data_IF_752355129876
#
_entry.id   IF_752355129876
#
_cell.length_a   1.000
_cell.length_b   1.000
_cell.length_c   1.000
_cell.angle_alpha   90.00
_cell.angle_beta   90.00
_cell.angle_gamma   90.00
#
_symmetry.space_group_name_H-M   'P 1'
#
loop_
_entity.id
_entity.type
_entity.pdbx_description
1 polymer ?
#
# COMPACT_ATOMS: atom_id res chain seq x y z
N UNK A 1 -7.68 5.27 -7.49
CA UNK A 1 -6.98 4.29 -8.37
C UNK A 1 -6.22 4.63 -9.54
N UNK A 2 -5.29 3.71 -9.50
CA UNK A 2 -4.17 4.60 -10.78
C UNK A 2 -3.71 2.94 -11.00
N UNK A 3 -4.00 3.09 -13.00
CA UNK A 3 -3.39 1.77 -13.64
C UNK A 3 -1.57 1.96 -13.94
N UNK A 4 -0.91 1.11 -13.70
CA UNK A 4 0.30 1.72 -14.34
C UNK A 4 0.38 1.07 -15.85
N UNK A 5 1.17 1.08 -16.79
CA UNK A 5 1.04 0.83 -17.87
C UNK A 5 1.20 -0.91 -18.30
N UNK A 6 1.56 -1.49 -17.70
CA UNK A 6 1.42 -3.13 -17.46
C UNK A 6 -0.19 -3.87 -17.07
N UNK A 7 -1.64 -2.51 -17.04
CA UNK A 7 -2.40 -2.90 -16.16
C UNK A 7 -2.58 -3.13 -14.53
N UNK A 8 -1.17 -3.08 -13.93
CA UNK A 8 -1.21 -3.69 -12.21
C UNK A 8 -2.43 -2.26 -11.76
N UNK A 9 -2.90 -2.56 -10.63
CA UNK A 9 -3.42 -2.02 -9.96
C UNK A 9 -2.92 -1.07 -8.67
N UNK A 10 -2.62 -0.26 -8.60
CA UNK A 10 -2.12 0.99 -7.97
C UNK A 10 -2.87 1.94 -6.80
N UNK A 11 -2.74 1.84 -5.69
CA UNK A 11 -3.36 2.42 -4.77
C UNK A 11 -2.86 4.21 -4.31
N UNK A 12 -3.40 4.84 -4.07
CA UNK A 12 -3.11 6.06 -3.81
C UNK A 12 -3.49 5.76 -1.72
N UNK A 13 -2.53 6.82 -1.18
CA UNK A 13 -3.19 6.64 0.22
C UNK A 13 -4.49 6.98 0.26
N UNK A 14 -5.52 7.57 -0.31
CA UNK A 14 -6.96 7.51 -0.07
C UNK A 14 -7.39 6.22 -1.11
N UNK A 15 -6.73 5.71 -1.55
CA UNK A 15 -7.44 4.01 -2.53
C UNK A 15 -7.06 3.34 -1.33
N UNK A 16 -5.35 3.20 -0.54
CA UNK A 16 -5.63 2.49 0.71
C UNK A 16 -6.26 2.65 2.07
N UNK A 17 -7.05 3.64 2.19
CA UNK A 17 -7.93 4.19 3.17
C UNK A 17 -9.42 3.22 3.05
N UNK A 18 -9.72 3.53 1.88
CA UNK A 18 -10.61 2.89 0.99
C UNK A 18 -10.82 1.56 1.14
N UNK A 19 -9.83 1.14 0.68
CA UNK A 19 -9.89 -0.67 0.73
C UNK A 19 -9.69 -1.47 1.64
N UNK A 20 -8.67 -0.67 2.85
CA UNK A 20 -8.66 -1.55 4.23
C UNK A 20 -9.50 -1.04 5.18
N UNK A 21 -10.65 0.04 4.61
CA UNK A 21 -11.60 0.96 5.29
C UNK A 21 -10.73 1.15 6.95
N UNK A 22 -10.06 1.79 6.49
CA UNK A 22 -8.54 2.43 7.73
C UNK A 22 -8.64 3.89 8.16
N UNK A 23 -7.97 4.36 8.85
CA UNK A 23 -7.81 5.79 9.19
C UNK A 23 -6.58 6.01 8.48
N UNK A 24 -6.55 7.67 7.66
CA UNK A 24 -5.05 7.93 7.18
C UNK A 24 -4.25 7.63 8.28
N UNK A 25 -4.13 8.16 9.46
CA UNK A 25 -2.83 7.23 10.32
C UNK A 25 -2.36 5.83 10.93
N UNK A 26 -3.63 5.01 10.17
CA UNK A 26 -3.14 3.97 10.35
C UNK A 26 -2.53 3.34 8.92
N UNK A 27 -3.14 3.95 7.75
CA UNK A 27 -2.33 3.71 6.55
C UNK A 27 -0.74 4.15 6.54
N UNK A 28 -0.85 5.89 6.99
CA UNK A 28 0.61 6.26 7.14
C UNK A 28 1.51 5.18 7.74
N UNK A 29 0.95 4.97 9.16
CA UNK A 29 1.88 3.71 9.67
C UNK A 29 2.23 2.67 8.70
N UNK A 30 1.46 1.97 8.15
CA UNK A 30 1.71 0.73 6.97
C UNK A 30 2.94 0.98 5.90
N UNK A 31 2.62 2.68 5.88
CA UNK A 31 3.30 2.92 4.54
C UNK A 31 5.05 3.27 5.08
N UNK A 32 4.75 3.97 6.23
CA UNK A 32 6.23 4.04 7.11
C UNK A 32 6.96 2.97 7.73
N UNK A 33 6.62 1.59 7.30
CA UNK A 33 7.12 0.23 7.69
C UNK A 33 8.32 0.13 6.61
N UNK A 34 9.32 -0.26 7.03
CA UNK A 34 10.11 -0.91 6.41
C UNK A 34 10.08 -2.21 5.52
N UNK A 35 10.02 -1.62 3.97
CA UNK A 35 9.80 -2.79 3.26
C UNK A 35 8.55 -2.65 2.54
N UNK A 36 7.96 -1.27 3.06
CA UNK A 36 6.70 -0.85 2.45
C UNK A 36 6.95 -1.10 0.67
N UNK A 37 5.97 -1.79 -0.06
CA UNK A 37 6.47 -1.39 -1.54
C UNK A 37 5.25 -0.10 -1.88
N UNK A 38 6.63 0.97 -2.55
CA UNK A 38 5.74 2.30 -2.75
C UNK A 38 6.53 2.56 -4.27
N UNK A 39 6.10 3.14 -5.24
CA UNK A 39 6.51 3.65 -6.48
C UNK A 39 6.52 4.90 -6.76
N UNK A 40 7.69 5.37 -7.10
CA UNK A 40 7.22 7.18 -7.83
C UNK A 40 7.21 7.08 -9.14
N UNK A 41 6.01 7.58 -9.58
CA UNK A 41 6.00 8.39 -11.22
C UNK A 41 6.97 9.82 -11.10
N UNK A 42 7.71 9.80 -12.03
CA UNK A 42 8.50 11.22 -12.50
C UNK A 42 7.43 12.06 -12.45
N UNK A 43 6.14 11.83 -13.07
CA UNK A 43 5.30 12.87 -13.43
C UNK A 43 4.05 13.03 -12.01
N UNK A 44 4.37 12.27 -10.85
CA UNK A 44 3.72 12.61 -10.39
C UNK A 44 4.06 12.70 -8.81
N UNK A 45 3.90 13.93 -7.70
CA UNK A 45 4.11 14.37 -6.54
C UNK A 45 4.37 13.33 -5.64
N UNK A 46 3.61 12.48 -6.09
CA UNK A 46 2.59 11.64 -4.65
C UNK A 46 3.14 9.86 -4.90
N UNK A 47 3.57 9.34 -3.61
CA UNK A 47 4.13 8.09 -4.23
C UNK A 47 2.08 6.84 -4.29
N UNK A 48 2.58 6.01 -5.15
CA UNK A 48 1.67 5.23 -5.23
C UNK A 48 2.40 3.20 -4.66
N UNK A 49 0.91 2.71 -4.45
CA UNK A 49 1.54 1.44 -3.52
C UNK A 49 0.74 0.65 -4.66
N UNK A 50 1.41 -0.66 -5.50
CA UNK A 50 1.15 -1.97 -5.79
C UNK A 50 0.47 -2.47 -5.07
N UNK A 51 -1.42 -3.17 -5.86
CA UNK A 51 -1.92 -3.66 -5.16
C UNK A 51 -1.73 -4.85 -4.55
N UNK A 52 -0.53 -5.68 -4.85
CA UNK A 52 -0.67 -7.21 -5.14
C UNK A 52 0.52 -7.19 -4.17
N UNK A 53 1.74 -6.19 -4.33
CA UNK A 53 2.71 -6.14 -3.20
C UNK A 53 2.22 -5.66 -2.31
N UNK A 54 1.32 -4.71 -1.78
CA UNK A 54 0.74 -4.55 -0.94
C UNK A 54 0.13 -5.60 0.06
N UNK A 55 -0.96 -6.16 -0.55
CA UNK A 55 -1.72 -7.28 -0.18
C UNK A 55 -0.02 -8.47 0.24
N UNK A 56 0.86 -8.61 -0.52
CA UNK A 56 1.59 -9.10 0.22
C UNK A 56 2.50 -8.84 1.15
N UNK A 57 2.95 -7.81 1.56
CA UNK A 57 3.51 -7.06 2.82
C UNK A 57 2.49 -7.03 3.76
N UNK A 58 0.99 -6.92 3.66
CA UNK A 58 0.03 -6.99 4.86
C UNK A 58 -0.12 -8.16 5.25
N UNK A 59 -0.07 -9.14 4.49
CA UNK A 59 0.00 -10.34 4.56
C UNK A 59 1.26 -10.86 5.39
N UNK A 60 2.18 -10.58 5.07
CA UNK A 60 3.57 -10.76 5.48
C UNK A 60 3.56 -10.17 7.39
N UNK A 61 3.10 -9.40 7.31
CA UNK A 61 3.32 -8.75 8.67
C UNK A 61 1.75 -8.89 9.55
N UNK A 62 1.12 -9.20 8.86
CA UNK A 62 -0.60 -9.76 9.56
C UNK A 62 0.13 -11.64 10.18
N UNK A 63 0.67 -12.44 9.48
CA UNK A 63 0.78 -13.46 9.96
C UNK A 63 1.97 -13.32 10.57
N UNK A 64 2.67 -12.85 11.29
CA UNK A 64 3.58 -12.49 12.07
C UNK A 64 2.27 -12.80 13.63
N UNK A 65 1.10 -12.12 13.35
CA UNK A 65 1.09 -11.78 14.61
C UNK A 65 -0.50 -13.36 15.01
N UNK A 66 -0.30 -14.30 14.32
CA UNK A 66 -1.14 -14.92 14.77
C UNK A 66 -0.35 -16.57 15.91
N UNK A 67 0.46 -15.97 16.93
CA UNK A 67 0.67 -17.05 18.21
C UNK A 67 1.15 -16.23 19.34
N UNK A 68 0.30 -15.23 20.22
CA UNK A 68 0.52 -15.22 21.17
C UNK A 68 -0.98 -15.26 21.64
#
# INVERSE_FOLDING_TARGET
MVFDPNGSRMFTIKGLMEEMKTSREKVELLINMPGCPEFYYPTQKRPVYPEAEMAAFIKAHTTYRKDI
#
